data_IF_446230981648
#
_entry.id   IF_446230981648
#
_cell.length_a   1.000
_cell.length_b   1.000
_cell.length_c   1.000
_cell.angle_alpha   90.00
_cell.angle_beta   90.00
_cell.angle_gamma   90.00
#
_symmetry.space_group_name_H-M   'P 1'
#
loop_
_entity.id
_entity.type
_entity.pdbx_description
1 polymer ?
#
# COMPACT_ATOMS: atom_id res chain seq x y z
N UNK A 1 -1.35 -18.25 24.20
CA UNK A 1 -0.69 -18.06 22.86
C UNK A 1 0.30 -19.23 22.43
N UNK A 2 -0.17 -20.45 22.46
CA UNK A 2 0.95 -21.83 22.09
C UNK A 2 0.67 -22.50 20.52
N UNK A 3 -0.31 -21.24 19.94
CA UNK A 3 -0.43 -21.89 18.05
C UNK A 3 0.18 -20.97 17.47
N UNK A 4 1.54 -20.93 17.37
CA UNK A 4 2.09 -20.14 16.23
C UNK A 4 3.29 -21.17 15.82
N UNK A 5 3.60 -22.37 15.62
CA UNK A 5 4.02 -23.45 15.43
C UNK A 5 3.76 -23.74 13.56
N UNK A 6 3.34 -23.57 12.64
CA UNK A 6 2.94 -23.47 12.05
C UNK A 6 2.49 -22.29 10.96
N UNK A 7 2.58 -21.94 9.79
CA UNK A 7 1.99 -21.13 9.08
C UNK A 7 0.63 -21.37 8.61
N UNK A 8 -0.15 -20.77 9.46
CA UNK A 8 -1.65 -20.82 9.44
C UNK A 8 -2.36 -20.88 8.16
N UNK A 9 -2.67 -21.80 7.26
CA UNK A 9 -3.19 -21.45 6.07
C UNK A 9 -3.64 -19.81 5.75
N UNK A 10 -4.52 -19.63 6.86
CA UNK A 10 -5.33 -18.17 6.80
C UNK A 10 -4.27 -17.41 6.77
N UNK A 11 -2.61 -17.35 7.75
CA UNK A 11 -2.15 -16.08 7.37
C UNK A 11 -1.30 -16.31 5.77
N UNK A 12 -1.28 -17.09 5.12
CA UNK A 12 -0.40 -17.00 3.60
C UNK A 12 -1.69 -16.59 3.12
N UNK A 13 -3.35 -16.81 3.03
CA UNK A 13 -4.17 -16.16 2.30
C UNK A 13 -4.44 -14.89 2.13
N UNK A 14 -4.28 -14.14 3.79
CA UNK A 14 -4.32 -12.58 3.80
C UNK A 14 -2.99 -12.09 3.13
N UNK A 15 -1.47 -12.73 2.89
CA UNK A 15 -0.74 -12.36 2.50
C UNK A 15 -0.57 -12.58 1.14
N UNK A 16 -1.59 -13.05 0.46
CA UNK A 16 -2.03 -13.02 -0.54
C UNK A 16 -2.22 -12.21 -1.05
N UNK A 17 -3.46 -11.94 -0.35
CA UNK A 17 -4.49 -10.74 -0.42
C UNK A 17 -3.87 -9.44 -0.83
N UNK A 18 -2.91 -9.29 0.52
CA UNK A 18 -1.84 -8.42 0.27
C UNK A 18 -1.48 -7.80 -0.65
N UNK A 19 -1.35 -8.97 -1.24
CA UNK A 19 0.19 -8.86 -2.20
C UNK A 19 -0.92 -8.59 -3.60
N UNK A 20 -2.05 -9.00 -3.19
CA UNK A 20 -2.89 -8.63 -4.53
C UNK A 20 -3.53 -7.37 -4.45
N UNK A 21 -3.54 -6.38 -3.33
CA UNK A 21 -4.69 -5.25 -3.54
C UNK A 21 -3.67 -4.51 -4.36
N UNK A 22 -4.24 -3.68 -4.50
CA UNK A 22 -3.87 -2.38 -6.20
C UNK A 22 -2.65 -1.48 -5.87
N UNK A 23 -3.02 -1.51 -4.43
CA UNK A 23 -1.64 0.07 -3.66
C UNK A 23 -0.14 -1.06 -3.57
N UNK A 24 -0.32 -2.08 -3.41
CA UNK A 24 0.88 -3.12 -3.19
C UNK A 24 1.33 -3.28 -4.75
N UNK A 25 0.79 -3.26 -5.58
CA UNK A 25 0.86 -4.10 -6.81
C UNK A 25 1.38 -2.14 -8.02
N UNK A 26 0.84 -1.28 -7.42
CA UNK A 26 1.01 -0.36 -8.30
C UNK A 26 1.92 0.09 -7.56
N UNK A 27 2.40 0.72 -6.39
CA UNK A 27 4.13 0.92 -5.67
C UNK A 27 4.61 -0.08 -5.68
N UNK A 28 4.25 -1.08 -6.13
CA UNK A 28 5.78 -2.48 -5.56
C UNK A 28 6.34 -2.18 -7.07
N UNK A 29 6.06 -1.53 -7.70
CA UNK A 29 6.75 -1.42 -9.29
C UNK A 29 7.58 0.36 -9.03
N UNK A 30 7.08 1.21 -8.25
CA UNK A 30 7.63 2.39 -7.80
C UNK A 30 8.47 2.46 -7.15
N UNK A 31 10.05 3.20 -7.16
CA UNK A 31 11.01 2.80 -6.41
C UNK A 31 10.59 4.39 -5.47
N UNK A 32 9.76 3.68 -4.65
CA UNK A 32 8.50 4.65 -3.84
C UNK A 32 9.14 3.99 -2.12
N UNK A 33 9.21 5.02 -1.22
CA UNK A 33 10.05 4.99 0.04
C UNK A 33 8.53 4.19 0.47
N UNK A 34 7.28 4.34 -0.10
CA UNK A 34 6.14 3.92 0.68
C UNK A 34 6.51 2.17 1.29
N UNK A 35 6.39 1.41 -0.03
CA UNK A 35 6.93 0.55 0.58
C UNK A 35 7.86 -0.33 1.23
N UNK A 36 9.25 0.45 1.27
CA UNK A 36 10.13 0.15 2.48
C UNK A 36 9.59 0.42 3.76
N UNK A 37 8.81 1.35 3.92
CA UNK A 37 8.58 2.02 5.07
C UNK A 37 7.14 0.80 5.18
N UNK A 38 6.41 0.46 4.63
CA UNK A 38 5.42 -0.86 4.96
C UNK A 38 6.25 -1.73 5.26
N UNK A 39 7.09 -2.53 4.55
CA UNK A 39 7.90 -4.18 5.21
C UNK A 39 8.09 -3.57 6.56
N UNK A 40 9.36 -2.25 7.01
CA UNK A 40 9.92 -1.60 7.91
C UNK A 40 8.80 -1.65 9.31
N UNK A 41 7.45 -0.98 8.82
CA UNK A 41 6.96 -1.19 10.43
C UNK A 41 5.64 -2.49 10.25
N UNK A 42 5.63 -3.30 9.41
CA UNK A 42 5.27 -4.41 9.65
C UNK A 42 6.22 -5.15 10.26
N UNK A 43 7.85 -5.24 10.20
CA UNK A 43 8.90 -5.99 10.82
C UNK A 43 8.98 -5.23 12.34
N UNK A 44 8.72 -3.94 12.82
CA UNK A 44 8.71 -3.33 13.75
C UNK A 44 7.61 -4.03 14.59
N UNK A 45 6.07 -3.88 14.18
CA UNK A 45 5.03 -4.37 14.75
C UNK A 45 5.53 -5.63 14.89
N UNK A 46 5.64 -7.04 14.06
CA UNK A 46 6.29 -8.22 14.23
C UNK A 46 7.51 -8.31 15.53
N UNK A 47 7.96 -7.57 15.52
CA UNK A 47 9.11 -7.80 16.87
C UNK A 47 8.26 -7.33 18.56
N UNK A 48 7.68 -6.27 18.23
CA UNK A 48 6.18 -5.90 19.26
C UNK A 48 5.53 -6.57 19.52
N UNK A 49 5.20 -7.58 18.84
CA UNK A 49 3.80 -8.87 18.79
C UNK A 49 5.06 -10.14 19.63
N UNK A 50 5.85 -10.26 18.93
CA UNK A 50 6.87 -11.47 19.92
C UNK A 50 7.43 -10.80 20.59
N UNK A 51 7.41 -9.56 21.33
CA UNK A 51 8.01 -9.35 22.58
C UNK A 51 6.81 -9.84 23.76
N UNK A 52 5.54 -9.22 23.17
CA UNK A 52 4.35 -9.28 23.97
C UNK A 52 4.34 -10.93 24.06
N UNK A 53 4.75 -12.03 23.54
CA UNK A 53 4.55 -13.13 23.48
C UNK A 53 5.61 -14.05 24.40
N UNK A 54 6.66 -13.67 24.31
CA UNK A 54 7.84 -13.66 24.61
C UNK A 54 8.69 -13.15 25.86
N UNK A 55 8.49 -11.69 25.95
CA UNK A 55 8.80 -11.11 26.94
C UNK A 55 10.25 -10.98 26.57
N UNK A 56 11.29 -9.82 27.11
CA UNK A 56 12.60 -10.07 26.99
C UNK A 56 13.16 -8.50 26.98
N UNK A 57 14.35 -7.95 26.78
CA UNK A 57 14.56 -6.31 26.54
C UNK A 57 15.38 -6.43 25.23
N UNK A 58 16.04 -7.18 25.00
CA UNK A 58 16.70 -7.41 23.69
C UNK A 58 15.32 -7.24 22.76
N UNK A 59 14.10 -7.41 22.84
CA UNK A 59 13.48 -7.46 21.57
C UNK A 59 12.31 -6.20 21.52
N UNK A 60 12.39 -5.46 23.04
CA UNK A 60 12.21 -4.06 22.79
C UNK A 60 12.91 -2.71 22.62
N UNK A 61 14.76 -3.13 22.89
CA UNK A 61 15.13 -2.62 22.60
C UNK A 61 15.41 -2.43 20.78
N UNK A 62 15.33 -4.14 20.14
CA UNK A 62 15.35 -3.82 18.61
C UNK A 62 14.44 -3.48 18.00
N UNK A 63 13.00 -3.10 18.77
CA UNK A 63 12.12 -2.25 18.42
C UNK A 63 12.37 -1.08 18.42
N UNK A 64 12.92 -0.31 19.58
CA UNK A 64 13.45 0.88 19.41
C UNK A 64 14.03 1.31 18.87
N UNK A 65 15.17 0.30 18.38
CA UNK A 65 16.14 0.59 17.70
C UNK A 65 15.82 0.72 16.19
N UNK A 66 14.99 -0.04 15.71
CA UNK A 66 14.80 -0.36 14.28
C UNK A 66 13.69 1.21 14.01
N UNK A 67 12.94 1.81 14.98
CA UNK A 67 11.79 3.01 15.06
C UNK A 67 13.24 4.16 14.73
N UNK A 68 14.31 4.03 15.42
CA UNK A 68 15.16 5.37 15.72
C UNK A 68 15.91 4.79 14.38
N UNK A 69 16.23 4.02 13.78
CA UNK A 69 17.02 3.93 12.41
C UNK A 69 15.89 4.39 11.12
N UNK A 70 14.82 3.84 10.97
CA UNK A 70 13.78 4.57 10.10
C UNK A 70 13.57 6.11 10.03
N UNK A 71 14.42 6.94 11.08
CA UNK A 71 14.39 8.43 10.44
C UNK A 71 15.54 8.47 9.91
N UNK A 72 16.74 7.66 9.80
CA UNK A 72 17.41 7.65 7.95
C UNK A 72 16.78 8.19 6.66
N UNK A 73 15.57 7.21 6.56
CA UNK A 73 14.65 7.09 5.03
C UNK A 73 13.90 7.89 4.57
N UNK A 74 12.95 8.18 5.90
CA UNK A 74 11.67 9.19 6.02
C UNK A 74 11.31 10.22 7.02
N UNK A 75 12.32 10.58 7.90
CA UNK A 75 12.49 11.39 9.19
C UNK A 75 11.55 10.88 10.60
N UNK A 76 11.10 11.74 10.74
CA UNK A 76 10.41 11.64 12.01
C UNK A 76 8.99 10.83 11.71
N UNK A 77 8.55 10.13 10.81
CA UNK A 77 6.86 10.34 10.19
C UNK A 77 6.93 8.34 10.79
N UNK A 78 8.05 7.64 10.75
CA UNK A 78 7.65 6.49 11.28
C UNK A 78 7.83 6.41 12.84
N UNK A 79 8.48 7.02 13.53
CA UNK A 79 8.77 7.49 14.73
C UNK A 79 7.11 8.21 15.19
N UNK A 80 6.73 8.99 14.81
CA UNK A 80 5.47 9.38 15.15
C UNK A 80 4.23 8.41 15.08
N UNK A 81 4.24 7.54 13.97
CA UNK A 81 3.83 6.31 13.67
C UNK A 81 3.49 5.44 14.79
N UNK A 82 4.64 4.64 15.14
CA UNK A 82 5.21 3.96 16.60
C UNK A 82 4.65 4.93 17.80
N UNK A 83 5.28 5.99 17.98
CA UNK A 83 4.35 6.55 18.81
C UNK A 83 2.65 6.17 19.20
N UNK A 84 1.64 6.99 18.15
CA UNK A 84 0.27 6.84 17.72
C UNK A 84 -0.44 5.27 18.47
N UNK A 85 0.88 3.96 17.83
CA UNK A 85 0.67 2.86 18.10
C UNK A 85 1.30 2.63 19.36
N UNK A 86 1.88 3.19 20.09
CA UNK A 86 2.25 2.69 21.56
C UNK A 86 1.06 3.35 22.39
N UNK A 87 0.84 4.45 22.07
CA UNK A 87 -0.17 5.19 22.72
C UNK A 87 -1.78 4.12 22.49
N UNK A 88 -2.15 4.06 21.65
CA UNK A 88 -3.32 3.18 21.61
C UNK A 88 -2.94 1.64 22.31
N UNK A 89 -1.68 1.42 21.85
CA UNK A 89 -1.40 0.01 22.90
C UNK A 89 -1.75 0.06 24.45
N UNK A 90 -1.49 1.79 25.05
CA UNK A 90 -0.90 1.80 26.45
C UNK A 90 -2.52 2.19 26.71
N UNK A 91 -3.60 3.36 26.01
CA UNK A 91 -4.90 3.34 26.38
C UNK A 91 -5.91 1.83 26.19
N UNK A 92 -5.37 1.42 25.66
CA UNK A 92 -6.20 -0.41 25.30
C UNK A 92 -5.71 -1.17 26.56
N UNK A 93 -4.04 -1.07 27.19
CA UNK A 93 -4.16 -1.57 28.53
C UNK A 93 -4.64 -1.18 29.71
N UNK A 94 -4.71 -0.18 29.99
CA UNK A 94 -5.08 0.81 31.17
C UNK A 94 -6.64 0.71 31.28
N UNK A 95 -7.49 0.45 29.75
CA UNK A 95 -9.19 0.26 29.86
C UNK A 95 -9.45 -1.20 30.16
N UNK A 96 -8.43 -1.88 29.31
CA UNK A 96 -8.60 -3.81 29.83
C UNK A 96 -8.64 -4.36 31.03
N UNK A 97 -7.91 -3.70 31.99
CA UNK A 97 -7.85 -4.43 33.41
C UNK A 97 -8.41 -3.59 34.40
N UNK A 98 -8.85 -2.79 33.83
CA UNK A 98 -10.39 -2.30 34.62
C UNK A 98 -11.12 -3.42 35.22
N UNK A 99 -11.48 -3.15 36.57
CA UNK A 99 -12.55 -4.22 37.25
C UNK A 99 -13.37 -3.46 36.55
N UNK A 100 -14.80 -4.34 36.48
CA UNK A 100 -16.01 -3.90 36.34
C UNK A 100 -16.63 -3.19 36.74
N UNK A 101 -16.22 -2.57 38.48
CA UNK A 101 -17.22 -2.14 39.02
C UNK A 101 -16.30 -0.36 39.19
N UNK A 102 -15.43 -0.41 38.79
CA UNK A 102 -14.40 0.92 38.67
C UNK A 102 -15.53 1.85 38.05
N UNK A 103 -15.81 2.82 38.61
CA UNK A 103 -17.00 3.61 37.97
C UNK A 103 -16.59 4.29 36.74
N UNK A 104 -15.02 4.23 36.65
CA UNK A 104 -14.45 5.53 35.44
C UNK A 104 -13.78 4.26 34.26
N UNK A 105 -13.81 3.07 34.95
CA UNK A 105 -12.94 1.87 33.77
C UNK A 105 -11.59 1.76 33.17
N UNK A 106 -10.50 2.22 34.46
CA UNK A 106 -9.51 2.86 34.64
C UNK A 106 -8.83 2.09 35.56
N UNK A 107 -7.35 1.43 34.93
CA UNK A 107 -6.30 0.60 35.92
C UNK A 107 -5.11 1.12 35.92
N UNK A 108 -4.68 2.03 36.45
CA UNK A 108 -3.47 2.95 36.75
C UNK A 108 -2.02 1.59 37.54
N UNK A 109 -2.48 0.44 37.77
CA UNK A 109 -1.55 -0.87 38.37
C UNK A 109 -0.86 -0.91 36.88
N UNK A 110 -1.20 -0.78 35.75
CA UNK A 110 -0.47 -1.34 34.30
C UNK A 110 0.35 -0.22 33.86
N UNK A 111 0.23 0.87 34.40
CA UNK A 111 1.44 2.52 34.18
C UNK A 111 2.40 2.10 33.73
N UNK A 112 3.09 1.12 34.91
CA UNK A 112 4.43 1.12 35.59
C UNK A 112 4.97 0.35 34.31
N UNK A 113 4.47 -1.07 33.93
CA UNK A 113 4.86 -1.79 33.04
C UNK A 113 4.17 -1.00 31.46
N UNK A 114 4.08 -0.43 31.49
CA UNK A 114 3.62 0.54 29.78
C UNK A 114 4.90 1.39 29.66
N UNK A 115 5.32 2.29 30.95
CA UNK A 115 6.61 2.89 31.17
C UNK A 115 7.40 2.77 31.07
N UNK A 116 7.53 1.36 31.58
CA UNK A 116 9.04 0.81 31.45
C UNK A 116 9.36 0.22 29.97
N UNK A 117 8.39 -0.29 29.34
CA UNK A 117 8.26 -0.66 28.16
C UNK A 117 8.76 0.61 26.59
N UNK A 118 7.84 1.97 27.05
CA UNK A 118 8.02 3.08 26.06
C UNK A 118 9.20 3.74 26.79
N UNK A 119 9.84 3.40 27.74
CA UNK A 119 11.23 3.93 27.96
C UNK A 119 12.50 3.39 27.18
N UNK A 120 12.25 2.10 27.35
CA UNK A 120 13.29 1.26 26.76
C UNK A 120 13.28 1.72 25.12
N UNK A 121 12.52 1.24 24.54
CA UNK A 121 11.83 1.79 23.11
C UNK A 121 12.37 2.93 22.44
N UNK A 122 12.15 3.78 23.67
CA UNK A 122 12.65 5.66 23.69
C UNK A 122 14.02 5.71 23.44
N UNK A 123 14.71 4.95 24.54
CA UNK A 123 15.98 5.12 24.64
C UNK A 123 17.33 4.57 23.76
N UNK A 124 16.32 3.60 23.09
CA UNK A 124 17.11 2.81 22.08
C UNK A 124 17.01 3.24 20.74
N UNK A 125 15.77 3.95 20.07
CA UNK A 125 15.53 4.90 19.45
C UNK A 125 16.19 6.08 18.89
N UNK A 126 16.51 6.80 19.94
CA UNK A 126 16.98 8.06 20.43
C UNK A 126 18.91 7.32 19.97
N UNK A 127 18.96 6.40 20.16
CA UNK A 127 20.41 6.38 19.62
C UNK A 127 20.35 6.07 17.99
N UNK A 128 19.46 5.06 17.73
CA UNK A 128 19.38 5.54 16.35
C UNK A 128 19.38 6.95 15.90
N UNK A 129 18.71 7.81 15.93
CA UNK A 129 18.20 9.31 15.65
C UNK A 129 19.69 9.73 16.12
N UNK A 130 20.25 9.84 17.38
CA UNK A 130 21.33 10.45 18.00
C UNK A 130 22.12 10.28 16.89
N UNK A 131 22.43 8.55 16.39
CA UNK A 131 24.23 8.84 15.44
C UNK A 131 23.45 9.01 14.47
N UNK A 132 22.25 9.62 13.69
CA UNK A 132 21.96 10.29 12.39
C UNK A 132 22.21 11.39 12.72
N UNK A 133 21.80 12.19 14.25
CA UNK A 133 22.11 13.51 14.11
C UNK A 133 23.81 14.00 13.97
N UNK A 134 24.23 13.10 15.16
CA UNK A 134 25.80 13.13 15.59
C UNK A 134 26.32 12.94 13.90
N UNK A 135 26.08 11.72 12.84
CA UNK A 135 26.57 12.24 11.66
C UNK A 135 26.01 13.68 10.55
N UNK A 136 25.36 14.11 10.57
CA UNK A 136 24.68 15.45 10.12
C UNK A 136 25.90 16.31 10.37
N UNK A 137 25.70 16.63 12.24
CA UNK A 137 26.63 17.81 12.42
C UNK A 137 27.66 17.61 12.29
N UNK A 138 28.53 16.77 12.14
CA UNK A 138 30.04 16.79 11.50
C UNK A 138 29.77 16.57 9.94
N UNK A 139 28.84 16.61 8.76
CA UNK A 139 28.65 16.81 7.26
C UNK A 139 28.89 18.19 7.40
N UNK A 140 29.66 18.90 6.38
CA UNK A 140 29.89 19.98 6.25
C UNK A 140 28.36 20.85 5.19
N UNK A 141 27.78 20.33 4.76
CA UNK A 141 26.07 20.16 4.49
C UNK A 141 24.82 19.96 5.48
N UNK A 142 25.58 19.17 6.48
CA UNK A 142 24.55 19.12 7.69
C UNK A 142 23.72 19.80 8.26
N UNK A 143 23.67 21.41 8.52
CA UNK A 143 23.04 22.21 9.04
C UNK A 143 22.01 22.68 8.04
N UNK A 144 22.76 22.63 6.39
CA UNK A 144 21.62 23.17 5.84
C UNK A 144 20.22 21.92 5.49
N UNK A 145 20.97 20.73 5.09
CA UNK A 145 20.56 19.86 5.48
C UNK A 145 19.16 19.20 6.70
N UNK A 146 19.76 19.71 7.73
CA UNK A 146 18.87 19.42 8.57
C UNK A 146 17.98 20.45 8.75
N UNK A 147 17.77 21.98 8.27
CA UNK A 147 16.99 23.13 8.19
C UNK A 147 15.98 22.74 7.03
N UNK A 148 16.22 22.12 5.59
CA UNK A 148 15.82 21.25 5.09
C UNK A 148 14.99 20.74 5.38
N UNK A 149 14.97 19.40 5.85
CA UNK A 149 14.45 18.40 6.07
C UNK A 149 13.49 18.52 7.36
N UNK A 150 13.73 19.56 7.88
CA UNK A 150 12.67 19.75 9.20
C UNK A 150 11.70 20.72 8.83
N UNK A 151 12.12 21.84 8.18
CA UNK A 151 11.68 22.94 7.97
C UNK A 151 10.57 22.30 6.57
N UNK A 152 11.37 22.49 5.72
CA UNK A 152 10.74 22.57 4.18
C UNK A 152 10.18 21.19 4.03
N UNK A 153 10.89 19.53 4.21
CA UNK A 153 9.82 18.80 3.87
C UNK A 153 8.93 18.39 5.21
N UNK A 154 8.78 19.19 6.01
CA UNK A 154 7.77 18.50 7.25
C UNK A 154 7.20 19.73 7.75
N UNK A 155 7.85 20.91 8.19
CA UNK A 155 7.09 22.09 8.61
C UNK A 155 6.07 22.91 7.40
N UNK A 156 6.82 22.87 6.37
CA UNK A 156 6.07 23.46 4.76
C UNK A 156 4.49 22.79 4.71
N UNK A 157 4.28 21.37 4.48
CA UNK A 157 3.63 20.86 4.75
C UNK A 157 2.14 21.05 5.60
N UNK A 158 2.35 22.33 6.67
CA UNK A 158 1.00 22.75 7.27
C UNK A 158 0.91 23.82 6.69
N UNK A 159 1.30 24.53 5.82
CA UNK A 159 1.23 25.88 5.25
C UNK A 159 1.11 25.72 3.58
N UNK A 160 1.14 24.90 3.52
CA UNK A 160 0.89 24.22 1.82
C UNK A 160 -0.98 24.50 1.72
N UNK A 161 -1.66 24.65 0.13
CA UNK A 161 -2.80 24.89 -0.07
C UNK A 161 -3.30 23.53 0.34
N UNK A 162 -4.74 23.91 1.41
CA UNK A 162 -4.97 22.92 1.98
C UNK A 162 -5.45 21.84 0.79
N UNK A 163 -5.36 20.59 0.52
CA UNK A 163 -6.01 19.50 0.20
C UNK A 163 -6.77 18.68 1.02
N UNK A 164 -8.39 18.36 0.05
CA UNK A 164 -9.72 17.48 0.58
C UNK A 164 -9.09 16.46 1.34
N UNK A 165 -9.62 16.40 2.83
CA UNK A 165 -9.44 15.34 3.83
C UNK A 165 -9.87 13.93 3.10
N UNK A 166 -10.92 13.94 1.83
CA UNK A 166 -11.26 12.93 1.18
C UNK A 166 -10.02 12.33 0.54
N UNK A 167 -9.12 13.20 0.35
CA UNK A 167 -8.10 11.83 -0.30
C UNK A 167 -7.47 10.90 0.26
N UNK A 168 -7.62 10.72 1.14
CA UNK A 168 -6.65 9.88 2.28
C UNK A 168 -7.74 8.74 2.53
N UNK A 169 -9.00 8.54 2.57
CA UNK A 169 -10.00 8.17 2.48
C UNK A 169 -10.31 7.66 1.32
N UNK A 170 -10.19 8.12 0.32
CA UNK A 170 -10.32 7.59 -1.19
C UNK A 170 -8.92 6.61 -1.44
N UNK A 171 -7.83 7.13 -1.10
CA UNK A 171 -6.38 6.73 -1.03
C UNK A 171 -6.94 5.03 -0.58
N UNK A 172 -7.33 5.27 0.98
CA UNK A 172 -7.38 3.24 1.50
C UNK A 172 -8.57 2.94 0.32
N UNK A 173 -9.37 3.30 -0.03
CA UNK A 173 -10.72 2.21 -0.83
C UNK A 173 -9.99 1.82 -1.82
N UNK A 174 -9.26 3.14 -2.55
CA UNK A 174 -9.09 2.89 -3.87
C UNK A 174 -7.68 1.97 -4.14
N UNK A 175 -6.94 1.59 -3.03
CA UNK A 175 -5.61 1.18 -3.30
C UNK A 175 -5.55 -0.17 -1.86
N UNK A 176 -7.06 -0.71 -1.74
CA UNK A 176 -7.15 -1.79 -1.06
C UNK A 176 -7.87 -2.83 -1.91
N UNK A 177 -8.34 -2.03 -3.19
CA UNK A 177 -9.21 -3.01 -3.85
C UNK A 177 -8.13 -3.92 -4.64
N UNK A 178 -9.13 -4.73 -5.12
CA UNK A 178 -10.39 -5.23 -5.28
C UNK A 178 -10.84 -6.07 -3.39
N UNK A 179 -10.35 -5.78 -2.79
CA UNK A 179 -10.59 -6.26 -1.72
C UNK A 179 -11.08 -5.76 -0.43
N UNK A 180 -11.17 -4.40 -0.81
CA UNK A 180 -11.72 -3.00 -0.12
C UNK A 180 -12.94 -3.58 0.90
N UNK A 181 -13.74 -4.30 -0.40
CA UNK A 181 -15.09 -5.21 0.61
C UNK A 181 -14.91 -6.22 1.85
N UNK A 182 -13.89 -6.94 1.44
CA UNK A 182 -13.63 -7.86 2.43
C UNK A 182 -13.03 -7.37 3.74
N UNK A 183 -12.21 -6.43 3.27
CA UNK A 183 -11.44 -5.95 4.74
C UNK A 183 -12.82 -5.43 5.81
N UNK A 184 -13.58 -4.49 4.58
CA UNK A 184 -14.82 -3.99 5.62
C UNK A 184 -15.77 -4.81 6.65
N UNK A 185 -16.34 -5.77 5.73
CA UNK A 185 -17.45 -6.91 6.26
C UNK A 185 -16.12 -7.61 7.06
N UNK A 186 -14.85 -7.99 7.13
CA UNK A 186 -14.00 -8.83 7.99
C UNK A 186 -13.93 -7.76 9.62
N UNK A 187 -14.00 -6.57 9.06
CA UNK A 187 -13.61 -5.60 10.24
C UNK A 187 -15.06 -5.34 11.15
N UNK A 188 -15.82 -4.95 10.38
CA UNK A 188 -17.73 -5.03 10.37
C UNK A 188 -17.82 -5.89 11.22
N UNK A 189 -17.72 -7.29 11.16
CA UNK A 189 -18.01 -8.71 11.47
C UNK A 189 -17.33 -9.24 12.91
N UNK A 190 -16.32 -8.59 12.64
CA UNK A 190 -15.21 -8.96 14.24
C UNK A 190 -15.57 -7.61 15.57
N UNK A 191 -16.12 -6.53 14.74
CA UNK A 191 -15.99 -5.75 15.99
C UNK A 191 -17.59 -5.91 16.62
N UNK A 192 -18.28 -6.27 15.70
CA UNK A 192 -20.20 -6.46 16.39
C UNK A 192 -20.09 -8.23 17.27
N UNK A 193 -19.08 -8.71 17.10
CA UNK A 193 -19.27 -9.90 17.84
C UNK A 193 -18.91 -9.37 19.22
N UNK A 194 -19.90 -9.45 20.21
CA UNK A 194 -19.53 -9.29 22.00
C UNK A 194 -18.61 -10.31 22.70
N UNK A 195 -18.28 -11.45 22.14
CA UNK A 195 -17.19 -12.14 22.35
C UNK A 195 -15.88 -11.98 22.31
N UNK A 196 -15.32 -10.69 21.16
CA UNK A 196 -14.09 -10.57 20.50
C UNK A 196 -13.56 -10.32 21.26
N UNK A 197 -13.57 -9.76 22.50
CA UNK A 197 -12.49 -9.71 23.25
C UNK A 197 -11.36 -10.55 23.97
N UNK A 198 -12.09 -11.74 23.89
CA UNK A 198 -11.25 -13.07 24.95
C UNK A 198 -9.86 -13.68 24.48
N UNK A 199 -9.86 -13.19 22.96
CA UNK A 199 -8.46 -13.88 22.86
C UNK A 199 -6.87 -12.61 22.35
N UNK A 200 -6.18 -13.17 22.71
CA UNK A 200 -4.77 -12.23 22.39
C UNK A 200 -4.71 -11.77 21.29
N UNK A 201 -5.21 -12.46 20.15
CA UNK A 201 -4.87 -11.98 18.59
C UNK A 201 -6.18 -11.09 18.10
N UNK A 202 -7.25 -11.26 18.62
CA UNK A 202 -8.60 -10.45 18.70
C UNK A 202 -8.01 -9.05 19.22
N UNK A 203 -7.70 -9.06 20.02
CA UNK A 203 -6.97 -7.29 20.94
C UNK A 203 -5.80 -6.92 20.44
N UNK A 204 -5.21 -7.62 19.53
CA UNK A 204 -3.85 -7.48 18.91
C UNK A 204 -4.45 -6.74 17.15
N UNK A 205 -5.77 -7.43 17.00
CA UNK A 205 -5.94 -7.13 15.62
C UNK A 205 -6.65 -5.45 15.73
N UNK A 206 -7.59 -5.62 16.66
CA UNK A 206 -8.17 -3.74 17.51
C UNK A 206 -7.02 -2.96 17.42
N UNK A 207 -5.56 -3.47 18.32
CA UNK A 207 -4.64 -2.60 18.45
C UNK A 207 -4.27 -2.28 17.13
N UNK A 208 -4.11 -2.70 16.05
CA UNK A 208 -3.64 -2.60 14.55
C UNK A 208 -4.78 -1.66 13.59
N UNK A 209 -6.05 -1.73 14.21
CA UNK A 209 -7.11 -1.26 14.06
C UNK A 209 -7.00 0.45 14.70
N UNK A 210 -7.02 0.69 15.08
CA UNK A 210 -7.35 1.66 16.40
C UNK A 210 -6.08 2.31 15.87
N UNK A 211 -4.46 2.01 15.71
CA UNK A 211 -3.66 2.63 15.27
C UNK A 211 -3.56 3.29 13.88
N UNK A 212 -3.81 2.14 13.16
CA UNK A 212 -4.28 2.48 11.67
C UNK A 212 -5.45 4.01 11.73
N UNK A 213 -6.53 4.16 12.32
CA UNK A 213 -7.00 5.29 12.22
C UNK A 213 -6.41 6.13 13.04
N UNK A 214 -5.76 6.39 14.10
CA UNK A 214 -4.57 7.28 14.54
C UNK A 214 -4.12 7.56 13.60
N UNK A 215 -3.67 7.19 13.18
CA UNK A 215 -2.36 7.56 11.61
C UNK A 215 -2.96 8.39 10.70
N UNK A 216 -4.65 7.29 10.52
CA UNK A 216 -5.17 8.38 9.36
C UNK A 216 -5.58 9.63 9.77
N UNK A 217 -5.77 9.47 11.10
CA UNK A 217 -6.43 11.35 11.62
C UNK A 217 -5.39 12.11 11.77
N UNK A 218 -4.02 11.38 11.86
CA UNK A 218 -2.64 12.21 12.21
C UNK A 218 -2.61 12.80 10.60
N UNK A 219 -2.86 12.19 9.73
CA UNK A 219 -2.72 12.32 8.36
C UNK A 219 -4.40 13.60 7.65
N UNK A 220 -4.93 13.83 8.36
CA UNK A 220 -5.69 14.76 8.45
C UNK A 220 -5.24 16.43 8.79
N UNK A 221 -4.47 16.23 9.26
CA UNK A 221 -3.61 17.55 10.39
C UNK A 221 -2.74 18.44 9.08
N UNK A 222 -1.92 18.15 8.58
CA UNK A 222 -1.48 18.44 7.48
C UNK A 222 -1.67 18.81 6.63
N UNK A 223 -1.93 20.53 5.76
CA UNK A 223 -2.60 20.74 4.61
C UNK A 223 -1.86 20.01 2.78
N UNK A 224 -1.06 19.51 2.99
CA UNK A 224 -0.66 18.82 1.69
C UNK A 224 -0.88 17.03 2.36
N UNK A 225 -1.80 16.38 1.34
CA UNK A 225 -2.38 15.28 1.65
C UNK A 225 -2.17 14.39 -0.01
N UNK A 226 -1.82 13.32 0.49
CA UNK A 226 -1.90 12.30 -1.03
C UNK A 226 -2.88 11.30 -0.70
N UNK A 227 -3.19 10.35 -1.30
CA UNK A 227 -4.10 9.28 -1.44
C UNK A 227 -3.04 8.55 -1.16
N UNK A 228 -1.84 7.88 -1.51
CA UNK A 228 -0.83 7.00 -0.81
C UNK A 228 -0.55 7.05 0.49
N UNK A 229 -0.62 8.16 1.02
CA UNK A 229 0.51 8.31 2.81
C UNK A 229 -0.10 7.52 3.84
N UNK A 230 -1.14 6.20 3.52
CA UNK A 230 -1.69 5.01 4.62
C UNK A 230 -1.51 3.90 4.10
N UNK A 231 -0.82 3.86 2.38
CA UNK A 231 -0.20 2.33 1.86
C UNK A 231 0.60 2.19 3.29
N UNK A 232 1.77 2.60 3.77
CA UNK A 232 2.62 2.24 4.87
C UNK A 232 2.03 1.31 5.88
N UNK A 233 0.54 1.48 6.09
CA UNK A 233 -0.06 0.98 7.10
C UNK A 233 -1.05 -0.08 6.74
N UNK A 234 -1.36 -0.41 5.24
CA UNK A 234 -1.98 -1.24 4.61
C UNK A 234 -2.22 -2.85 5.07
N UNK A 235 -0.97 -3.42 5.92
CA UNK A 235 -0.44 -4.51 6.58
C UNK A 235 -1.16 -4.38 7.80
N UNK A 236 -1.33 -3.30 8.33
CA UNK A 236 -2.30 -3.36 9.43
C UNK A 236 -3.84 -3.47 9.35
N UNK A 237 -4.24 -2.72 8.53
CA UNK A 237 -5.43 -2.73 8.02
C UNK A 237 -6.09 -4.58 7.46
N UNK A 238 -4.94 -5.14 6.52
CA UNK A 238 -5.24 -6.73 6.43
C UNK A 238 -5.11 -7.72 7.69
N UNK A 239 -3.75 -7.56 8.58
CA UNK A 239 -3.41 -7.58 9.78
C UNK A 239 -4.83 -8.02 10.46
N UNK A 240 -5.33 -6.53 10.82
CA UNK A 240 -6.70 -6.50 11.76
C UNK A 240 -7.34 -7.36 11.11
N UNK A 241 -8.06 -7.31 10.13
CA UNK A 241 -9.33 -8.02 9.17
C UNK A 241 -8.99 -9.80 9.49
N UNK A 242 -7.66 -9.83 9.51
CA UNK A 242 -7.47 -11.66 9.08
C UNK A 242 -7.45 -11.92 10.75
N UNK A 243 -7.13 -11.25 12.14
CA UNK A 243 -7.27 -11.47 13.16
C UNK A 243 -8.85 -10.85 13.67
N UNK A 244 -9.25 -10.51 13.26
CA UNK A 244 -10.64 -9.67 13.68
C UNK A 244 -11.85 -10.68 13.15
N UNK A 245 -12.10 -11.18 11.55
CA UNK A 245 -12.77 -12.04 10.99
C UNK A 245 -13.26 -13.20 11.59
N UNK A 246 -11.58 -13.75 12.59
CA UNK A 246 -11.83 -15.31 12.83
C UNK A 246 -11.24 -16.43 11.68
N UNK A 247 -12.34 -16.94 11.07
CA UNK A 247 -12.68 -17.84 10.03
C UNK A 247 -12.62 -17.00 8.76
N UNK A 248 -11.97 -17.31 7.81
CA UNK A 248 -11.83 -16.97 6.22
C UNK A 248 -12.55 -17.92 5.39
N UNK A 249 -13.68 -18.19 4.46
CA UNK A 249 -13.56 -19.17 3.38
C UNK A 249 -15.37 -19.22 3.95
N UNK A 250 -16.25 -18.54 4.58
CA UNK A 250 -17.55 -18.96 4.55
C UNK A 250 -18.35 -18.32 3.35
N UNK A 251 -19.29 -18.82 3.48
CA UNK A 251 -20.88 -18.76 2.30
C UNK A 251 -20.69 -17.22 1.98
N UNK A 252 -20.39 -16.15 2.80
CA UNK A 252 -20.63 -14.94 2.25
C UNK A 252 -19.04 -14.45 1.38
N UNK A 253 -18.32 -14.83 1.95
CA UNK A 253 -16.77 -14.77 1.55
C UNK A 253 -16.69 -15.13 -0.11
N UNK A 254 -17.23 -16.59 0.14
CA UNK A 254 -17.15 -16.89 -1.53
C UNK A 254 -18.11 -16.13 -2.26
N UNK A 255 -19.62 -15.79 -2.04
CA UNK A 255 -20.27 -14.85 -2.78
C UNK A 255 -19.61 -13.83 -2.95
N UNK A 256 -18.83 -12.92 -2.35
CA UNK A 256 -17.63 -11.93 -2.44
C UNK A 256 -16.60 -12.19 -3.96
N UNK A 257 -15.94 -12.63 -3.52
CA UNK A 257 -15.02 -13.92 -4.38
C UNK A 257 -15.63 -14.03 -5.65
N UNK A 258 -16.70 -14.50 -5.99
CA UNK A 258 -17.73 -14.72 -7.16
C UNK A 258 -17.60 -13.21 -7.67
N UNK A 259 -18.21 -12.40 -7.16
CA UNK A 259 -19.00 -11.09 -7.46
C UNK A 259 -17.39 -10.20 -7.99
N UNK A 260 -16.35 -10.52 -7.30
CA UNK A 260 -14.74 -9.53 -7.94
C UNK A 260 -14.58 -10.25 -9.20
N UNK A 261 -14.49 -11.65 -8.93
CA UNK A 261 -14.24 -12.62 -10.21
C UNK A 261 -14.88 -11.97 -11.69
N UNK A 262 -16.44 -11.83 -11.83
CA UNK A 262 -17.18 -11.30 -12.11
C UNK A 262 -17.13 -9.95 -13.01
N UNK A 263 -16.60 -8.91 -11.86
CA UNK A 263 -16.08 -7.23 -12.70
C UNK A 263 -14.98 -7.81 -12.93
N UNK A 264 -13.92 -8.75 -12.54
CA UNK A 264 -12.79 -8.75 -13.39
C UNK A 264 -13.30 -8.72 -14.57
N UNK A 265 -14.03 -10.20 -15.01
CA UNK A 265 -13.96 -10.64 -16.38
C UNK A 265 -14.58 -9.50 -16.97
N UNK A 266 -15.65 -9.05 -16.83
CA UNK A 266 -16.32 -7.72 -17.15
C UNK A 266 -15.42 -6.66 -17.52
N UNK A 267 -14.58 -6.10 -17.01
CA UNK A 267 -13.23 -5.11 -17.25
C UNK A 267 -12.62 -5.80 -18.75
N UNK A 268 -11.93 -7.01 -18.32
CA UNK A 268 -11.26 -7.74 -19.09
C UNK A 268 -12.07 -7.94 -20.74
N UNK A 269 -13.01 -8.24 -20.56
CA UNK A 269 -13.56 -8.24 -21.77
C UNK A 269 -14.40 -6.55 -22.03
N UNK A 270 -14.28 -5.77 -21.60
CA UNK A 270 -14.79 -4.35 -21.80
C UNK A 270 -13.73 -3.74 -22.77
N UNK A 271 -12.34 -4.00 -22.05
CA UNK A 271 -11.06 -4.48 -23.27
C UNK A 271 -10.53 -4.91 -24.40
N UNK A 272 -11.89 -6.26 -24.81
CA UNK A 272 -11.76 -7.26 -25.58
C UNK A 272 -10.71 -8.32 -25.48
N UNK A 273 -10.61 -8.56 -24.64
CA UNK A 273 -9.20 -9.75 -23.89
C UNK A 273 -10.37 -11.01 -23.76
N UNK A 274 -11.22 -11.93 -24.44
CA UNK A 274 -12.10 -13.18 -24.10
C UNK A 274 -11.06 -13.68 -23.45
N UNK A 275 -9.95 -14.64 -23.56
CA UNK A 275 -9.00 -15.22 -23.05
C UNK A 275 -9.00 -14.99 -21.57
N UNK A 276 -8.49 -14.13 -21.56
CA UNK A 276 -8.16 -13.68 -19.93
C UNK A 276 -8.93 -13.77 -19.31
N UNK A 277 -10.54 -12.92 -19.57
CA UNK A 277 -11.57 -13.04 -19.13
C UNK A 277 -12.71 -14.48 -18.55
N UNK A 278 -11.81 -15.65 -19.36
CA UNK A 278 -12.33 -16.79 -18.81
C UNK A 278 -11.56 -16.99 -17.38
N UNK A 279 -10.60 -16.75 -17.36
CA UNK A 279 -9.97 -17.23 -15.97
C UNK A 279 -10.48 -17.00 -15.03
N UNK A 280 -10.96 -15.44 -14.46
CA UNK A 280 -11.45 -15.16 -13.85
C UNK A 280 -12.96 -15.68 -13.24
N UNK A 281 -13.62 -16.06 -14.79
CA UNK A 281 -15.25 -16.66 -14.24
C UNK A 281 -14.96 -17.98 -14.21
N UNK A 282 -14.19 -18.78 -14.70
CA UNK A 282 -13.72 -19.98 -13.84
C UNK A 282 -13.51 -19.92 -12.26
N UNK A 283 -12.69 -19.14 -11.74
CA UNK A 283 -12.38 -19.02 -10.48
C UNK A 283 -14.01 -18.86 -9.57
N UNK A 284 -14.82 -17.83 -10.17
CA UNK A 284 -16.02 -17.29 -9.56
C UNK A 284 -16.82 -18.59 -9.83
N UNK A 285 -16.70 -19.58 -10.73
CA UNK A 285 -17.29 -20.48 -10.80
C UNK A 285 -17.19 -21.48 -9.86
N UNK A 286 -16.10 -21.71 -10.05
CA UNK A 286 -15.50 -22.77 -8.54
C UNK A 286 -15.66 -21.78 -7.18
N UNK A 287 -15.89 -20.61 -6.89
CA UNK A 287 -16.37 -19.98 -5.51
C UNK A 287 -17.61 -20.39 -5.38
N UNK A 288 -18.63 -20.44 -6.39
CA UNK A 288 -19.92 -20.44 -6.21
C UNK A 288 -20.32 -22.21 -6.01
N UNK A 289 -19.64 -23.12 -6.58
CA UNK A 289 -19.30 -24.47 -6.17
C UNK A 289 -18.91 -24.22 -4.54
N UNK A 290 -18.14 -24.12 -4.41
CA UNK A 290 -17.29 -24.03 -2.96
C UNK A 290 -18.82 -23.75 -1.81
N UNK A 291 -19.37 -22.58 -2.67
CA UNK A 291 -20.27 -21.11 -1.88
C UNK A 291 -21.67 -22.53 -1.83
N UNK A 292 -22.21 -22.94 -2.51
CA UNK A 292 -23.73 -24.09 -2.48
C UNK A 292 -22.73 -25.43 -1.88
N UNK A 293 -21.34 -26.06 -1.91
CA UNK A 293 -21.44 -27.41 -1.29
C UNK A 293 -20.84 -26.78 -0.09
N UNK A 294 -21.26 -25.85 0.94
CA UNK A 294 -20.98 -25.26 2.56
C UNK A 294 -22.56 -25.77 3.01
N UNK A 295 -22.65 -27.23 3.49
CA UNK A 295 -23.18 -27.25 4.50
C UNK A 295 -22.98 -26.36 5.26
N UNK A 296 -23.90 -25.24 6.02
CA UNK A 296 -24.14 -24.52 7.22
C UNK A 296 -24.69 -26.14 8.40
N UNK A 297 -23.88 -26.84 8.34
CA UNK A 297 -24.31 -27.83 9.90
C UNK A 297 -23.85 -27.24 11.17
N UNK A 298 -25.20 -26.34 11.72
CA UNK A 298 -25.41 -25.69 12.75
C UNK A 298 -24.05 -25.69 13.64
N UNK A 299 -23.23 -24.94 14.05
CA UNK A 299 -23.03 -24.64 14.99
C UNK A 299 -21.53 -24.98 15.58
N UNK A 300 -21.21 -26.47 14.64
CA UNK A 300 -19.76 -27.25 14.89
C UNK A 300 -18.84 -26.60 13.78
N UNK A 301 -17.83 -25.48 14.71
CA UNK A 301 -16.86 -25.10 14.30
C UNK A 301 -16.01 -26.23 12.86
N UNK A 302 -16.08 -25.98 11.83
CA UNK A 302 -15.41 -27.03 10.89
C UNK A 302 -13.93 -26.07 10.86
N UNK A 303 -12.78 -27.41 10.99
CA UNK A 303 -11.11 -26.64 10.17
C UNK A 303 -11.49 -25.87 8.80
N UNK A 304 -10.37 -25.21 8.92
CA UNK A 304 -10.34 -24.44 7.85
C UNK A 304 -9.83 -24.98 6.72
N UNK A 305 -10.33 -25.91 5.62
CA UNK A 305 -9.51 -26.35 4.91
C UNK A 305 -9.11 -25.93 3.86
N UNK A 306 -8.43 -26.18 2.77
CA UNK A 306 -7.73 -25.43 1.54
C UNK A 306 -8.96 -24.95 0.75
N UNK A 307 -9.53 -25.81 0.32
CA UNK A 307 -10.49 -26.02 -0.40
C UNK A 307 -11.94 -24.86 0.04
N UNK A 308 -11.64 -24.33 1.03
CA UNK A 308 -12.55 -23.03 1.63
C UNK A 308 -12.15 -21.76 1.04
N UNK A 309 -11.08 -21.72 1.12
CA UNK A 309 -9.97 -20.36 0.99
C UNK A 309 -9.12 -20.46 -0.64
N UNK A 310 -9.13 -21.45 -1.60
CA UNK A 310 -8.39 -21.99 -2.76
C UNK A 310 -9.21 -20.72 -4.07
N UNK A 311 -10.42 -20.87 -3.63
CA UNK A 311 -10.80 -19.43 -4.54
C UNK A 311 -10.57 -18.34 -4.82
N UNK A 312 -10.11 -17.81 -3.50
CA UNK A 312 -9.67 -16.05 -3.06
C UNK A 312 -8.60 -16.22 -2.76
N UNK A 313 -7.43 -17.33 -2.77
CA UNK A 313 -6.14 -17.52 -3.10
C UNK A 313 -5.75 -17.47 -4.43
N UNK A 314 -6.58 -18.42 -5.31
CA UNK A 314 -6.94 -18.26 -7.10
C UNK A 314 -6.74 -17.19 -7.31
N UNK A 315 -8.19 -16.60 -7.13
CA UNK A 315 -8.32 -14.85 -7.65
C UNK A 315 -7.13 -13.73 -7.42
N UNK A 316 -6.94 -13.80 -6.14
CA UNK A 316 -5.31 -13.19 -5.85
C UNK A 316 -4.53 -13.32 -6.51
N UNK A 317 -3.93 -14.35 -6.62
CA UNK A 317 -3.19 -14.68 -7.85
C UNK A 317 -3.00 -14.43 -8.87
N UNK A 318 -4.44 -14.48 -9.24
CA UNK A 318 -5.08 -14.56 -11.14
C UNK A 318 -4.70 -12.88 -11.76
N UNK A 319 -5.33 -12.08 -10.55
CA UNK A 319 -5.54 -10.68 -10.92
C UNK A 319 -4.74 -9.88 -11.22
N UNK A 320 -3.13 -10.10 -10.74
CA UNK A 320 -2.18 -9.98 -11.15
C UNK A 320 -1.61 -10.32 -12.72
N UNK A 321 -2.55 -10.92 -13.39
CA UNK A 321 -1.97 -11.85 -14.80
C UNK A 321 -3.14 -11.55 -15.56
N UNK A 322 -4.27 -11.21 -15.00
CA UNK A 322 -5.28 -11.01 -15.82
C UNK A 322 -5.75 -9.71 -16.07
N UNK A 323 -6.30 -9.26 -15.10
CA UNK A 323 -6.53 -7.74 -14.60
C UNK A 323 -5.59 -6.95 -15.20
N UNK A 324 -4.69 -6.86 -14.38
CA UNK A 324 -3.90 -5.54 -13.97
C UNK A 324 -3.25 -5.36 -15.18
N UNK A 325 -2.00 -6.26 -16.08
CA UNK A 325 -2.15 -5.69 -17.40
C UNK A 325 -2.95 -4.98 -18.33
N UNK A 326 -4.03 -4.90 -18.11
CA UNK A 326 -4.99 -4.23 -18.90
C UNK A 326 -5.58 -2.97 -18.43
N UNK A 327 -5.85 -2.98 -16.76
CA UNK A 327 -5.93 -1.75 -16.57
C UNK A 327 -4.28 -0.98 -16.41
N UNK A 328 -3.32 -1.38 -16.33
CA UNK A 328 -2.13 -0.93 -15.70
C UNK A 328 -1.06 -1.84 -16.98
N UNK A 329 -1.22 -1.20 -18.70
CA UNK A 329 -0.82 -1.67 -19.76
C UNK A 329 0.84 -1.17 -19.16
N UNK A 330 2.19 -1.86 -20.14
CA UNK A 330 3.31 -1.81 -19.16
C UNK A 330 3.52 -0.21 -20.09
N UNK A 331 4.34 0.01 -19.30
CA UNK A 331 4.86 1.58 -19.83
C UNK A 331 5.71 1.46 -21.50
N UNK A 332 6.64 0.70 -21.85
CA UNK A 332 6.87 0.05 -23.37
C UNK A 332 6.67 -0.83 -23.49
N UNK A 333 6.27 -1.44 -24.53
CA UNK A 333 6.30 -2.85 -25.11
C UNK A 333 7.73 -3.12 -25.81
N UNK A 334 7.92 -4.50 -25.54
CA UNK A 334 8.56 -5.37 -25.84
C UNK A 334 9.67 -5.06 -27.26
N UNK A 335 8.89 -4.65 -28.49
CA UNK A 335 9.45 -3.83 -29.26
C UNK A 335 9.81 -2.46 -28.93
N UNK A 336 9.25 -1.65 -28.18
CA UNK A 336 9.45 -0.27 -28.08
C UNK A 336 11.09 -0.57 -27.05
N UNK A 337 10.91 -1.35 -26.35
CA UNK A 337 11.88 -1.33 -25.63
C UNK A 337 13.52 -2.00 -26.43
N UNK A 338 12.87 -2.76 -27.30
CA UNK A 338 14.19 -2.96 -28.38
C UNK A 338 14.55 -2.30 -29.63
N UNK A 339 14.00 -1.21 -29.56
CA UNK A 339 13.88 -0.03 -30.44
C UNK A 339 14.51 1.16 -29.62
N UNK A 340 14.74 1.27 -28.37
CA UNK A 340 15.20 2.36 -27.93
C UNK A 340 16.65 1.88 -26.91
N UNK A 341 16.69 0.43 -26.63
CA UNK A 341 17.81 -0.13 -25.88
C UNK A 341 19.06 0.25 -26.72
N UNK A 342 20.44 0.91 -25.95
CA UNK A 342 21.36 1.41 -25.88
C UNK A 342 21.27 2.52 -26.75
N UNK A 343 20.18 3.59 -27.36
CA UNK A 343 20.23 4.82 -27.69
C UNK A 343 20.36 5.63 -26.98
N UNK A 344 20.52 7.10 -27.17
CA UNK A 344 20.14 8.12 -26.59
C UNK A 344 18.25 8.87 -26.87
N UNK A 345 18.09 8.72 -25.31
CA UNK A 345 16.87 8.65 -25.23
C UNK A 345 16.36 10.18 -24.32
N UNK A 346 15.64 10.79 -24.96
CA UNK A 346 15.08 12.23 -23.98
C UNK A 346 13.43 11.78 -23.74
N UNK A 347 13.07 11.89 -22.96
CA UNK A 347 12.12 11.80 -22.20
C UNK A 347 11.41 13.53 -21.93
N UNK A 348 10.54 13.82 -22.69
CA UNK A 348 9.70 15.12 -21.95
C UNK A 348 8.79 14.69 -21.00
N UNK A 349 8.84 15.18 -19.77
CA UNK A 349 8.24 15.25 -19.05
C UNK A 349 8.02 16.29 -17.90
N UNK A 350 6.85 16.58 -17.22
CA UNK A 350 6.81 17.37 -16.01
C UNK A 350 7.70 17.05 -14.84
N UNK A 351 7.63 15.79 -14.90
CA UNK A 351 8.13 14.78 -13.67
C UNK A 351 9.39 14.04 -13.59
N UNK A 352 10.12 14.55 -13.28
CA UNK A 352 11.67 13.82 -13.89
C UNK A 352 11.64 12.53 -13.16
N UNK A 353 10.70 12.05 -12.10
CA UNK A 353 10.70 10.19 -11.63
C UNK A 353 10.08 9.22 -13.12
N UNK A 354 9.28 10.17 -13.76
CA UNK A 354 9.17 9.77 -15.26
C UNK A 354 9.78 8.83 -15.81
N UNK A 355 11.31 9.84 -16.23
CA UNK A 355 12.48 9.27 -16.83
C UNK A 355 13.22 7.85 -16.17
N UNK A 356 13.07 7.90 -14.66
CA UNK A 356 13.21 6.65 -13.93
C UNK A 356 12.20 5.88 -14.46
N UNK A 357 11.36 5.90 -14.44
CA UNK A 357 10.85 4.62 -14.68
C UNK A 357 10.30 3.89 -16.05
N UNK A 358 11.01 4.86 -17.29
CA UNK A 358 11.46 4.33 -18.44
C UNK A 358 12.94 3.55 -18.24
N UNK A 359 14.17 4.62 -17.99
CA UNK A 359 15.32 4.07 -17.62
C UNK A 359 15.22 2.19 -16.70
N UNK A 360 14.16 2.07 -15.74
CA UNK A 360 14.08 0.95 -15.17
C UNK A 360 13.65 -0.12 -16.18
N UNK A 361 13.10 0.02 -17.42
CA UNK A 361 12.61 -1.02 -18.69
C UNK A 361 13.51 -1.52 -19.56
N UNK A 362 14.25 -0.18 -19.70
CA UNK A 362 15.11 0.12 -20.58
C UNK A 362 16.30 0.76 -20.01
N UNK A 363 17.72 -0.33 -19.46
CA UNK A 363 18.77 -0.17 -18.48
C UNK A 363 19.74 0.51 -18.83
N UNK A 364 19.68 -0.23 -20.58
CA UNK A 364 20.85 0.40 -21.53
C UNK A 364 21.09 1.68 -22.19
N UNK A 365 19.62 2.16 -22.28
CA UNK A 365 20.03 3.28 -23.01
C UNK A 365 20.61 4.50 -21.94
N UNK A 366 20.97 5.73 -22.88
CA UNK A 366 21.58 6.54 -22.42
C UNK A 366 20.26 7.77 -22.27
N UNK A 367 20.11 8.24 -20.97
CA UNK A 367 18.13 8.70 -20.72
C UNK A 367 18.85 10.09 -20.29
N UNK A 368 17.78 11.03 -20.82
CA UNK A 368 17.85 12.36 -20.45
C UNK A 368 16.42 12.57 -19.79
N UNK A 369 16.17 13.80 -19.31
CA UNK A 369 14.81 14.25 -19.26
C UNK A 369 14.78 15.78 -19.22
N UNK A 370 13.94 16.34 -19.46
CA UNK A 370 13.41 17.92 -19.81
C UNK A 370 12.15 18.43 -19.83
N UNK A 371 12.05 19.41 -18.91
CA UNK A 371 10.31 19.71 -18.70
C UNK A 371 9.93 20.27 -20.58
N UNK A 372 8.59 19.91 -20.47
CA UNK A 372 7.82 20.05 -21.97
C UNK A 372 8.05 22.13 -22.45
N UNK A 373 8.47 22.87 -21.55
CA UNK A 373 8.71 23.85 -22.16
C UNK A 373 10.10 24.10 -22.40
N UNK A 374 10.89 23.10 -22.34
CA UNK A 374 12.45 23.18 -22.74
C UNK A 374 12.55 21.87 -23.80
N UNK A 375 12.00 21.22 -24.00
CA UNK A 375 11.30 20.01 -25.46
C UNK A 375 12.69 20.51 -26.30
N UNK A 376 12.58 21.67 -26.45
CA UNK A 376 13.74 21.63 -28.30
C UNK A 376 15.26 21.61 -27.37
N UNK A 377 15.54 21.02 -25.70
CA UNK A 377 16.96 20.87 -25.76
C UNK A 377 17.08 19.28 -25.99
N UNK A 378 16.02 18.63 -26.19
CA UNK A 378 15.87 17.29 -27.11
C UNK A 378 16.55 17.18 -28.06
N UNK A 379 16.89 18.24 -28.60
CA UNK A 379 16.81 18.14 -30.00
C UNK A 379 18.14 16.66 -30.06
N UNK A 380 19.27 16.66 -29.98
CA UNK A 380 20.42 15.97 -29.36
C UNK A 380 20.64 14.61 -29.13
N UNK A 381 18.87 13.93 -28.94
CA UNK A 381 18.95 12.55 -28.59
C UNK A 381 18.55 11.80 -29.89
N UNK A 382 18.62 10.02 -30.01
CA UNK A 382 18.27 9.26 -31.02
C UNK A 382 16.93 9.53 -31.13
N UNK A 383 15.97 9.59 -29.67
CA UNK A 383 14.49 9.01 -29.98
C UNK A 383 13.96 10.27 -28.66
N UNK A 384 13.00 10.25 -28.84
CA UNK A 384 12.19 11.36 -27.80
C UNK A 384 11.03 10.35 -27.07
N UNK A 385 10.73 10.63 -25.69
CA UNK A 385 9.40 9.73 -25.44
C UNK A 385 8.72 11.04 -24.46
N UNK A 386 7.52 11.20 -25.35
CA UNK A 386 6.29 12.72 -25.24
C UNK A 386 5.58 11.78 -23.95
N UNK A 387 6.11 11.92 -22.70
CA UNK A 387 5.22 11.66 -21.57
C UNK A 387 4.06 12.90 -21.41
N UNK A 388 4.73 13.96 -21.34
CA UNK A 388 3.39 14.83 -21.40
C UNK A 388 3.84 15.70 -22.82
N UNK A 389 2.43 16.26 -23.09
CA UNK A 389 1.83 17.11 -24.16
C UNK A 389 3.12 18.39 -24.51
N UNK A 390 3.91 17.84 -25.61
CA UNK A 390 5.24 19.43 -26.21
C UNK A 390 4.92 19.09 -27.01
N UNK A 391 5.44 20.59 -27.65
CA UNK A 391 6.18 20.48 -29.30
C UNK A 391 6.87 20.05 -29.47
N UNK A 392 6.95 18.80 -30.12
CA UNK A 392 8.65 17.63 -30.67
C UNK A 392 9.21 19.13 -31.58
N UNK A 393 9.94 18.47 -31.81
CA UNK A 393 11.46 19.45 -32.40
C UNK A 393 11.11 18.76 -34.27
N UNK A 394 11.22 19.99 -34.98
CA UNK A 394 10.64 19.31 -36.76
C UNK A 394 11.24 18.15 -37.57
N UNK A 395 12.65 17.84 -36.67
CA UNK A 395 13.11 16.72 -37.03
C UNK A 395 12.84 15.51 -36.83
N UNK A 396 11.91 15.09 -35.92
CA UNK A 396 11.38 14.57 -35.25
C UNK A 396 10.12 13.48 -35.76
N UNK A 397 10.05 12.62 -36.02
CA UNK A 397 8.85 12.08 -37.17
C UNK A 397 8.39 10.17 -35.32
N UNK A 398 7.16 10.11 -35.73
CA UNK A 398 6.70 9.45 -34.67
C UNK A 398 6.23 7.80 -35.55
N UNK A 399 7.33 7.14 -34.29
CA UNK A 399 7.49 5.80 -34.46
C UNK A 399 6.80 4.96 -34.36
N UNK A 400 6.35 4.80 -32.88
CA UNK A 400 5.53 4.37 -31.83
C UNK A 400 4.78 5.01 -31.08
N UNK A 401 3.35 4.24 -30.46
CA UNK A 401 2.75 5.36 -29.56
C UNK A 401 1.92 4.13 -28.51
N UNK A 402 1.79 4.44 -26.97
CA UNK A 402 0.80 3.69 -26.04
C UNK A 402 0.10 4.62 -25.44
N UNK A 403 -1.42 3.68 -25.25
CA UNK A 403 -2.62 4.74 -25.13
C UNK A 403 -2.02 4.64 -23.33
N UNK A 404 -2.33 5.83 -22.85
CA UNK A 404 -2.68 6.33 -21.69
C UNK A 404 -3.62 7.01 -21.20
N UNK A 405 -4.19 7.13 -19.49
CA UNK A 405 -5.93 7.47 -19.29
C UNK A 405 -5.44 9.11 -19.58
N UNK A 406 -6.29 10.06 -19.94
CA UNK A 406 -6.45 11.24 -20.09
C UNK A 406 -6.93 11.54 -18.64
N UNK A 407 -6.37 12.91 -18.13
CA UNK A 407 -6.78 13.57 -16.94
C UNK A 407 -7.86 14.49 -17.54
N UNK A 408 -9.29 13.87 -16.82
CA UNK A 408 -10.49 13.87 -17.47
C UNK A 408 -11.41 14.39 -16.07
N UNK A 409 -12.52 15.44 -15.78
CA UNK A 409 -13.29 15.41 -14.90
C UNK A 409 -14.53 14.02 -15.43
N UNK A 410 -14.59 13.75 -13.96
CA UNK A 410 -15.64 12.72 -13.70
C UNK A 410 -16.81 12.45 -14.75
N UNK A 411 -17.25 13.64 -14.80
CA UNK A 411 -18.60 13.57 -15.76
C UNK A 411 -17.90 13.13 -16.73
N UNK A 412 -17.27 13.20 -17.67
CA UNK A 412 -16.59 13.13 -18.75
C UNK A 412 -16.56 11.98 -19.01
N UNK A 413 -15.68 11.38 -18.13
CA UNK A 413 -15.49 9.87 -17.95
C UNK A 413 -16.95 8.83 -18.17
N UNK A 414 -17.85 9.48 -17.17
CA UNK A 414 -19.04 8.58 -17.33
C UNK A 414 -19.50 8.61 -18.68
N UNK A 415 -19.36 9.64 -19.20
CA UNK A 415 -20.52 10.23 -20.79
C UNK A 415 -19.76 9.69 -21.63
N UNK A 416 -18.08 9.10 -21.45
CA UNK A 416 -17.41 8.02 -22.26
C UNK A 416 -17.16 7.10 -22.15
N UNK A 417 -18.02 6.17 -20.92
CA UNK A 417 -17.67 5.22 -20.23
C UNK A 417 -18.12 3.77 -21.23
N UNK A 418 -18.68 3.88 -22.82
CA UNK A 418 -19.03 3.26 -23.70
C UNK A 418 -17.99 3.17 -24.70
N UNK A 419 -16.86 4.32 -24.78
CA UNK A 419 -15.89 4.38 -25.67
C UNK A 419 -14.69 4.16 -25.01
N UNK A 420 -13.98 3.54 -24.50
CA UNK A 420 -13.03 3.27 -23.29
C UNK A 420 -11.18 4.31 -24.86
N UNK A 421 -11.62 4.31 -26.12
CA UNK A 421 -10.22 5.28 -26.56
C UNK A 421 -10.91 6.29 -26.57
N UNK A 422 -11.38 7.41 -26.19
CA UNK A 422 -11.91 8.70 -26.05
C UNK A 422 -11.21 9.13 -25.08
N UNK A 423 -11.40 7.96 -23.46
CA UNK A 423 -10.91 8.27 -22.38
C UNK A 423 -8.97 8.11 -22.35
N UNK A 424 -8.57 8.20 -23.34
CA UNK A 424 -6.94 7.61 -23.80
C UNK A 424 -6.70 8.38 -24.59
N UNK A 425 -5.70 8.92 -24.18
CA UNK A 425 -4.62 9.55 -25.31
C UNK A 425 -3.46 8.73 -25.13
N UNK A 426 -2.87 9.03 -26.43
CA UNK A 426 -1.59 8.05 -26.83
C UNK A 426 -0.14 9.44 -26.69
N UNK A 427 0.66 8.47 -25.74
CA UNK A 427 1.74 8.91 -25.62
C UNK A 427 2.32 8.75 -27.05
N UNK A 428 3.13 9.66 -27.60
CA UNK A 428 4.32 9.46 -29.09
C UNK A 428 5.37 8.80 -27.99
N UNK A 429 6.38 7.68 -29.02
CA UNK A 429 7.67 7.85 -29.33
C UNK A 429 8.18 7.98 -30.62
N UNK A 430 9.15 9.20 -30.77
CA UNK A 430 9.80 9.75 -32.25
C UNK A 430 11.04 9.56 -32.48
N UNK A 431 10.96 9.49 -33.44
CA UNK A 431 12.49 9.06 -34.12
C UNK A 431 13.60 10.36 -34.99
N UNK A 432 14.80 10.24 -34.37
CA UNK A 432 15.24 11.49 -35.22
C UNK A 432 15.19 11.21 -36.55
N UNK A 433 15.05 12.37 -37.80
CA UNK A 433 15.26 11.91 -38.81
C UNK A 433 16.12 13.05 -39.22
N UNK A 434 17.41 13.22 -39.99
CA UNK A 434 18.50 14.28 -40.22
C UNK A 434 18.06 14.65 -41.16
#
# INVERSE_FOLDING_TARGET
LRSFGKPSRQALFWTIIYLSSLGVLKFGRLLMFEQIMAAHIMGVVYLFALWMRKGGILRLASVGLLVGLSYLYKGPLVPIYFLLFLSAWAIMRIYRTAPRFNPLGIDFSVLGSVSRAALIIGVTAAVGIGLYGYYLLNHPRGEDLIAYFVVFENAAKFVDQNQSEWIILQGVLLYTLPWTLLFGAAIWTGLRKRRALVTPGVQFGQLLLLSFAAVALFHFIPHRKADYYMLPLFGFLVASAALLSGRTGNRRTQWLVAFIAVLAAAVDLYFGDYYRAAIPLLIGLFAVYVSLRHKDRGGRESEITLWKIAPGTLLAVALPLTLFPVLFPPILNAKDQALLGQARVCVISENPWSALAYRAVIPSSDMTQRHPDLASECAGATYLIEHDPAPIPENYHKVSGYPVWKDLPASQYMQNLAHPSRLQRMRGIYAYNP
#
